data_IF_399976948564
#
_entry.id   IF_399976948564
#
_cell.length_a   1.000
_cell.length_b   1.000
_cell.length_c   1.000
_cell.angle_alpha   90.00
_cell.angle_beta   90.00
_cell.angle_gamma   90.00
#
_symmetry.space_group_name_H-M   'P 1'
#
loop_
_entity.id
_entity.type
_entity.pdbx_description
1 polymer ?
#
# COMPACT_ATOMS: atom_id res chain seq x y z
N UNK A 1 -0.95 20.25 -15.41
CA UNK A 1 -0.64 19.08 -15.54
C UNK A 1 -1.73 18.09 -14.97
N UNK A 2 -1.90 17.34 -15.79
CA UNK A 2 -2.65 16.17 -14.87
C UNK A 2 -2.44 14.71 -15.07
N UNK A 3 -0.47 14.60 -14.92
CA UNK A 3 -0.20 12.99 -15.21
C UNK A 3 1.28 13.25 -13.99
N UNK A 4 1.14 12.22 -13.58
CA UNK A 4 2.42 11.82 -12.62
C UNK A 4 3.23 10.69 -13.33
N UNK A 5 4.47 10.83 -13.66
CA UNK A 5 5.23 9.75 -14.33
C UNK A 5 6.25 9.41 -12.74
N UNK A 6 5.61 8.39 -11.82
CA UNK A 6 6.72 7.40 -11.09
C UNK A 6 8.06 7.24 -11.17
N UNK A 7 8.31 7.06 -12.55
CA UNK A 7 10.06 7.00 -12.86
C UNK A 7 10.69 8.01 -12.34
N UNK A 8 10.32 9.15 -12.94
CA UNK A 8 10.58 10.65 -12.78
C UNK A 8 11.14 10.66 -10.64
N UNK A 9 9.78 9.90 -9.98
CA UNK A 9 10.49 10.02 -8.17
C UNK A 9 11.49 9.14 -7.67
N UNK A 10 12.08 9.69 -6.88
CA UNK A 10 12.40 9.14 -6.07
C UNK A 10 12.04 7.99 -5.05
N UNK A 11 12.39 6.77 -4.67
CA UNK A 11 12.46 6.12 -3.64
C UNK A 11 12.58 6.02 -2.37
N UNK A 12 11.88 6.43 -1.66
CA UNK A 12 11.84 6.10 -0.16
C UNK A 12 11.65 4.76 0.29
N UNK A 13 12.70 4.88 2.04
CA UNK A 13 12.68 3.17 2.36
C UNK A 13 12.33 3.57 3.50
N UNK A 14 11.06 3.47 4.20
CA UNK A 14 11.04 4.35 5.98
C UNK A 14 11.66 3.01 6.70
N UNK A 15 11.22 1.50 5.95
CA UNK A 15 11.77 0.54 6.68
C UNK A 15 12.20 -0.88 6.08
N UNK A 16 12.71 -1.90 6.66
CA UNK A 16 13.08 -3.05 6.00
C UNK A 16 12.14 -3.81 5.35
N UNK A 17 12.57 -4.03 3.65
CA UNK A 17 11.29 -4.58 2.75
C UNK A 17 10.30 -3.78 2.36
N UNK A 18 10.07 -2.23 2.68
CA UNK A 18 9.02 -1.44 2.29
C UNK A 18 9.94 -0.74 1.63
N UNK A 19 9.82 0.18 0.29
CA UNK A 19 9.70 1.87 -0.23
C UNK A 19 8.91 1.88 -0.93
N UNK A 20 8.52 3.26 -1.27
CA UNK A 20 6.98 3.94 -1.94
C UNK A 20 7.87 5.34 -2.86
N UNK A 21 7.21 5.27 -3.86
CA UNK A 21 7.25 6.88 -4.57
C UNK A 21 5.86 7.31 -3.92
N UNK A 22 5.84 9.08 -3.99
CA UNK A 22 4.29 9.53 -3.59
C UNK A 22 4.58 11.01 -4.12
N UNK A 23 3.57 11.50 -4.95
CA UNK A 23 3.26 12.72 -5.02
C UNK A 23 1.81 13.21 -4.15
N UNK A 24 1.92 14.37 -3.92
CA UNK A 24 1.21 14.76 -2.75
C UNK A 24 0.32 16.58 -3.78
N UNK A 25 -1.18 16.35 -4.10
CA UNK A 25 -1.64 17.49 -4.83
C UNK A 25 -3.17 17.67 -4.03
N UNK A 26 -3.81 18.55 -4.05
CA UNK A 26 -5.24 18.81 -3.79
C UNK A 26 -5.64 18.06 -2.50
N UNK A 27 -4.90 17.67 -1.67
CA UNK A 27 -5.75 16.71 -0.33
C UNK A 27 -5.29 15.38 -0.90
N UNK A 28 -4.26 14.93 -1.49
CA UNK A 28 -4.48 13.50 -2.31
C UNK A 28 -2.99 13.30 -2.20
N UNK A 29 -2.84 12.01 -1.30
CA UNK A 29 -1.34 11.46 -2.14
C UNK A 29 -1.76 10.28 -2.77
N UNK A 30 -0.84 10.24 -4.14
CA UNK A 30 -0.54 9.15 -5.23
C UNK A 30 0.09 8.45 -4.81
N UNK A 31 0.43 7.36 -4.47
CA UNK A 31 1.56 6.07 -3.86
C UNK A 31 1.98 4.97 -4.89
N UNK A 32 2.93 4.80 -5.17
CA UNK A 32 3.82 3.69 -5.38
C UNK A 32 4.44 2.64 -4.65
N UNK A 33 3.75 1.28 -3.75
CA UNK A 33 4.46 0.98 -3.07
C UNK A 33 4.98 -0.31 -3.56
N UNK A 34 5.80 -0.69 -2.71
CA UNK A 34 6.54 -2.38 -2.85
C UNK A 34 7.13 -2.28 -1.72
N UNK A 35 6.10 -3.78 -1.54
CA UNK A 35 6.70 -4.93 -0.35
C UNK A 35 7.40 -5.82 -0.52
N UNK A 36 8.43 -6.05 0.21
CA UNK A 36 9.23 -7.70 0.51
C UNK A 36 8.62 -8.47 1.17
N UNK A 37 9.11 -9.38 1.39
CA UNK A 37 9.17 -10.54 2.66
C UNK A 37 9.86 -10.14 3.50
N UNK A 38 10.87 -9.11 3.95
CA UNK A 38 11.33 -8.84 4.77
C UNK A 38 10.30 -7.54 5.53
N UNK A 39 9.49 -7.29 4.77
CA UNK A 39 8.58 -5.83 5.59
C UNK A 39 7.53 -6.59 6.37
N UNK A 40 7.48 -5.92 7.66
CA UNK A 40 7.18 -6.44 9.02
C UNK A 40 6.38 -5.00 9.34
N UNK A 41 4.45 -5.17 9.45
CA UNK A 41 4.49 -3.78 9.62
C UNK A 41 4.57 -3.59 11.20
N UNK A 42 4.74 -2.36 11.77
CA UNK A 42 4.81 -2.60 13.19
C UNK A 42 3.88 -2.47 13.92
N UNK A 43 2.73 -1.28 13.49
CA UNK A 43 1.95 -1.10 14.03
C UNK A 43 0.39 -1.35 13.40
N UNK A 44 -0.88 -1.38 13.94
CA UNK A 44 -1.80 -1.57 13.36
C UNK A 44 -2.48 -0.02 12.56
N UNK A 45 -2.77 -0.44 11.64
CA UNK A 45 -2.98 1.23 10.20
C UNK A 45 -4.73 1.04 10.36
N UNK A 46 -4.59 2.34 10.52
CA UNK A 46 -5.79 3.40 10.88
C UNK A 46 -6.62 4.04 9.39
N UNK A 47 -5.53 4.10 8.64
CA UNK A 47 -5.67 5.09 7.33
C UNK A 47 -6.58 4.11 6.23
N UNK A 48 -7.33 4.57 5.67
CA UNK A 48 -8.25 4.25 4.34
C UNK A 48 -7.03 4.05 3.43
N UNK A 49 -7.24 2.87 2.72
CA UNK A 49 -6.78 2.43 1.27
C UNK A 49 -7.62 2.94 0.07
N UNK A 50 -7.26 3.23 -0.69
CA UNK A 50 -7.83 3.16 -2.37
C UNK A 50 -6.71 2.56 -3.11
N UNK A 51 -6.98 1.33 -3.68
CA UNK A 51 -5.94 1.20 -4.73
C UNK A 51 -6.19 0.00 -5.32
N UNK A 52 -4.90 -0.72 -6.21
CA UNK A 52 -5.00 -1.10 -7.18
C UNK A 52 -3.36 -2.39 -6.54
N UNK A 53 -3.30 -3.89 -7.11
CA UNK A 53 -2.19 -4.60 -6.86
C UNK A 53 -1.73 -4.72 -8.20
N UNK A 54 -0.92 -4.22 -8.31
CA UNK A 54 0.16 -4.08 -9.74
C UNK A 54 0.77 -5.43 -10.10
N UNK A 55 0.94 -6.21 -9.15
CA UNK A 55 2.27 -7.67 -9.29
C UNK A 55 2.26 -8.10 -8.22
N UNK A 56 2.04 -9.32 -7.80
CA UNK A 56 2.84 -10.30 -6.84
C UNK A 56 1.30 -10.24 -5.61
N UNK A 57 1.60 -10.69 -4.76
CA UNK A 57 0.47 -10.91 -3.99
C UNK A 57 0.32 -9.95 -2.47
N UNK A 58 -0.35 -9.66 -1.82
CA UNK A 58 -0.79 -8.89 -0.86
C UNK A 58 -1.72 -9.77 -0.01
N UNK A 59 -1.15 -9.67 1.43
CA UNK A 59 -2.23 -10.75 2.29
C UNK A 59 -3.01 -9.07 3.38
N UNK A 60 -3.65 -9.01 3.64
CA UNK A 60 -4.02 -7.63 5.31
C UNK A 60 -4.59 -9.16 6.13
N UNK A 61 -4.57 -8.51 7.37
CA UNK A 61 -4.32 -8.80 8.83
C UNK A 61 -5.45 -7.84 9.00
N UNK A 62 -7.15 -7.83 8.66
CA UNK A 62 -8.20 -7.12 9.64
C UNK A 62 -8.27 -7.93 11.30
N UNK A 63 -6.79 -8.02 12.27
CA UNK A 63 -7.37 -8.24 13.40
C UNK A 63 -8.02 -9.57 13.33
N UNK A 64 -7.57 -10.79 12.66
CA UNK A 64 -8.00 -12.10 12.65
C UNK A 64 -8.74 -12.37 11.44
N UNK A 65 -9.06 -11.42 10.93
CA UNK A 65 -9.54 -11.86 9.63
C UNK A 65 -8.72 -11.55 8.14
N UNK A 66 -8.36 -12.46 7.63
CA UNK A 66 -7.10 -12.64 6.94
C UNK A 66 -7.62 -12.35 5.63
N UNK A 67 -7.60 -11.71 4.31
CA UNK A 67 -7.92 -11.51 3.49
C UNK A 67 -6.79 -11.45 2.46
N UNK A 68 -6.80 -12.25 1.07
CA UNK A 68 -5.73 -12.51 -0.02
C UNK A 68 -6.35 -11.29 -0.86
N UNK A 69 -4.97 -10.56 -1.27
CA UNK A 69 -5.03 -9.53 -2.94
C UNK A 69 -4.25 -9.65 -3.87
N UNK A 70 -4.47 -10.62 -4.71
CA UNK A 70 -3.94 -10.73 -5.58
C UNK A 70 -3.61 -10.06 -6.69
N UNK A 71 -2.92 -9.93 -7.61
CA UNK A 71 -2.68 -9.34 -8.76
C UNK A 71 -3.68 -8.91 -9.83
N UNK A 72 -4.01 -7.56 -9.47
CA UNK A 72 -5.61 -7.13 -10.82
C UNK A 72 -6.55 -7.39 -9.43
N UNK A 73 -6.52 -7.07 -8.54
CA UNK A 73 -7.34 -7.35 -6.99
C UNK A 73 -7.57 -5.65 -6.70
N UNK A 74 -8.90 -4.63 -6.57
CA UNK A 74 -8.57 -3.41 -5.93
C UNK A 74 -8.95 -3.56 -4.28
N UNK A 75 -8.56 -2.23 -3.70
CA UNK A 75 -7.80 -2.50 -2.95
C UNK A 75 -9.42 -1.53 -2.31
N UNK A 76 -10.23 -1.42 -1.11
CA UNK A 76 -10.85 -0.53 -0.18
C UNK A 76 -11.04 -0.19 0.68
N UNK A 77 -10.14 0.12 1.46
CA UNK A 77 -10.16 -0.15 2.80
C UNK A 77 -10.94 1.51 3.36
N UNK A 78 -11.84 1.25 3.69
CA UNK A 78 -12.20 2.51 4.91
C UNK A 78 -11.33 2.93 5.99
N UNK A 79 -11.41 4.37 6.68
CA UNK A 79 -10.62 4.81 7.51
C UNK A 79 -11.20 4.44 8.88
N UNK A 80 -10.49 4.46 10.21
CA UNK A 80 -10.95 4.17 11.76
C UNK A 80 -10.33 2.67 12.25
N UNK A 81 -10.50 2.86 13.32
CA UNK A 81 -9.92 1.74 14.24
C UNK A 81 -10.77 0.51 14.00
N UNK A 82 -11.87 0.77 13.51
CA UNK A 82 -12.98 -0.44 13.26
C UNK A 82 -12.18 -1.30 11.92
N UNK A 83 -11.35 -0.69 11.43
CA UNK A 83 -11.02 -1.50 10.25
C UNK A 83 -9.41 -1.04 10.06
N UNK A 84 -8.88 -1.34 11.33
CA UNK A 84 -7.20 -1.51 11.61
C UNK A 84 -6.76 -2.65 10.39
N UNK A 85 -5.32 -2.75 10.14
CA UNK A 85 -4.85 -3.50 9.53
C UNK A 85 -3.62 -3.65 9.26
N UNK A 86 -3.01 -5.07 9.36
CA UNK A 86 -1.54 -5.11 8.80
C UNK A 86 -1.41 -5.67 7.65
N UNK A 87 -0.59 -5.35 6.48
CA UNK A 87 -0.15 -5.86 5.25
C UNK A 87 1.22 -6.42 5.56
N UNK A 88 1.40 -7.67 4.47
CA UNK A 88 2.34 -8.63 3.99
C UNK A 88 2.50 -9.23 2.93
N UNK A 89 3.65 -9.65 2.33
CA UNK A 89 3.85 -9.80 0.91
C UNK A 89 3.73 -10.78 1.09
N UNK A 90 3.13 -11.93 0.34
CA UNK A 90 2.73 -13.53 0.29
C UNK A 90 3.86 -13.58 -0.91
N UNK A 91 4.39 -13.14 -1.89
CA UNK A 91 5.16 -12.90 -2.82
C UNK A 91 6.63 -12.52 -2.99
N UNK A 92 7.81 -13.11 -2.95
CA UNK A 92 8.73 -12.08 -2.58
C UNK A 92 8.83 -10.72 -3.37
N UNK A 93 7.94 -10.28 -4.22
CA UNK A 93 7.81 -8.87 -4.36
C UNK A 93 5.93 -8.52 -4.52
N UNK A 94 5.52 -7.68 -3.79
CA UNK A 94 4.18 -6.96 -4.15
C UNK A 94 4.22 -5.71 -4.50
N UNK A 95 3.70 -5.07 -5.45
CA UNK A 95 3.70 -3.84 -5.91
C UNK A 95 2.21 -3.32 -6.01
N UNK A 96 2.03 -2.29 -5.32
CA UNK A 96 0.93 -1.67 -5.24
C UNK A 96 0.41 -0.13 -5.93
N UNK A 97 -0.56 0.21 -5.97
CA UNK A 97 -1.08 1.93 -6.51
C UNK A 97 -1.88 2.42 -5.42
N UNK A 98 -1.44 2.87 -4.86
CA UNK A 98 -2.42 3.65 -3.89
C UNK A 98 -2.77 5.35 -3.90
N UNK A 99 -3.80 5.54 -3.60
CA UNK A 99 -4.74 6.80 -3.27
C UNK A 99 -5.04 7.10 -1.69
N UNK A 100 -4.30 8.13 -0.58
CA UNK A 100 -4.91 7.93 0.11
C UNK A 100 -4.92 9.78 0.32
N UNK A 101 -5.73 10.50 1.80
CA UNK A 101 -5.86 11.65 2.15
C UNK A 101 -4.75 12.14 2.42
N UNK A 102 -4.02 13.21 2.13
CA UNK A 102 -3.28 13.65 2.45
C UNK A 102 -3.39 14.51 3.99
#
# INVERSE_FOLDING_TARGET
MFAVNFDELQWESPLPGARYKSFTRDGKILRMVEFTHEFVEPHWCEKGHIGFVLSGELEIDFKGKVVRYPEGTAILIPAGAAHAHKGRSVTPVVRLFLVEEA
#
